data_IF_029497969697
#
_entry.id   IF_029497969697
#
_cell.length_a   1.000
_cell.length_b   1.000
_cell.length_c   1.000
_cell.angle_alpha   90.00
_cell.angle_beta   90.00
_cell.angle_gamma   90.00
#
_symmetry.space_group_name_H-M   'P 1'
#
loop_
_entity.id
_entity.type
_entity.pdbx_description
1 polymer ?
#
# COMPACT_ATOMS: atom_id res chain seq x y z
N UNK A 1 -6.15 -19.50 11.41
CA UNK A 1 -7.12 -18.57 11.12
C UNK A 1 -7.24 -17.78 11.97
N UNK A 2 -7.36 -16.59 12.18
CA UNK A 2 -7.69 -15.19 12.95
C UNK A 2 -8.95 -14.36 12.10
N UNK A 3 -9.99 -13.99 12.48
CA UNK A 3 -10.95 -12.83 12.10
C UNK A 3 -10.44 -11.52 12.92
N UNK A 4 -10.33 -10.89 11.94
CA UNK A 4 -9.96 -9.68 12.34
C UNK A 4 -11.36 -8.54 12.09
N UNK A 5 -11.19 -7.68 12.84
CA UNK A 5 -12.02 -6.23 12.57
C UNK A 5 -11.40 -5.20 12.29
N UNK A 6 -11.56 -4.51 11.02
CA UNK A 6 -10.72 -3.30 10.83
C UNK A 6 -12.00 -2.32 10.21
N UNK A 7 -12.56 -1.19 11.08
CA UNK A 7 -13.94 -0.60 10.16
C UNK A 7 -15.37 -1.67 10.49
N UNK A 8 -16.02 -1.13 9.49
CA UNK A 8 -17.11 -2.45 9.27
C UNK A 8 -17.48 -3.40 8.68
N UNK A 9 -16.03 -3.82 7.97
CA UNK A 9 -15.54 -4.94 7.19
C UNK A 9 -14.99 -5.94 8.17
N UNK A 10 -15.33 -7.02 7.96
CA UNK A 10 -14.52 -8.01 8.71
C UNK A 10 -13.52 -8.89 8.05
N UNK A 11 -12.04 -8.72 8.16
CA UNK A 11 -10.82 -9.07 7.52
C UNK A 11 -10.73 -10.73 8.23
N UNK A 12 -10.03 -11.64 7.17
CA UNK A 12 -9.58 -12.47 7.58
C UNK A 12 -8.10 -13.02 6.93
N UNK A 13 -7.01 -13.00 8.50
CA UNK A 13 -5.47 -13.49 8.09
C UNK A 13 -5.80 -14.84 8.03
N UNK A 14 -4.76 -15.22 7.19
CA UNK A 14 -3.84 -16.69 7.00
C UNK A 14 -2.55 -16.73 7.25
N UNK A 15 -2.37 -17.16 8.47
CA UNK A 15 -1.53 -17.76 8.66
C UNK A 15 -0.47 -18.85 7.88
N UNK A 16 0.18 -18.52 6.72
CA UNK A 16 0.85 -19.51 5.98
C UNK A 16 2.72 -19.16 6.43
N UNK A 17 2.64 -20.89 6.62
CA UNK A 17 4.50 -21.09 6.92
C UNK A 17 5.38 -20.29 6.33
N UNK A 18 6.12 -19.80 6.65
CA UNK A 18 7.74 -19.11 5.77
C UNK A 18 8.33 -20.03 4.98
N UNK A 19 8.23 -21.56 4.98
CA UNK A 19 9.23 -22.01 4.11
C UNK A 19 7.83 -22.32 2.72
N UNK A 20 6.47 -21.95 2.36
CA UNK A 20 6.03 -22.03 2.02
C UNK A 20 5.36 -20.85 1.15
N UNK A 21 5.78 -19.67 1.37
CA UNK A 21 5.62 -17.88 1.04
C UNK A 21 5.84 -18.43 -0.58
N UNK A 22 7.05 -18.81 -0.95
CA UNK A 22 6.86 -18.69 -2.25
C UNK A 22 6.07 -19.23 -3.03
N UNK A 23 5.09 -20.28 -3.14
CA UNK A 23 4.35 -20.84 -3.60
C UNK A 23 3.19 -19.94 -3.39
N UNK A 24 2.55 -19.97 -2.44
CA UNK A 24 1.72 -19.23 -2.15
C UNK A 24 1.67 -17.60 -2.87
N UNK A 25 2.89 -17.42 -2.75
CA UNK A 25 3.04 -15.90 -3.69
C UNK A 25 2.23 -16.09 -5.04
N UNK A 26 2.75 -17.37 -5.28
CA UNK A 26 2.72 -17.83 -7.20
C UNK A 26 1.50 -17.52 -7.23
N UNK A 27 0.06 -18.40 -6.44
CA UNK A 27 -1.28 -18.24 -6.51
C UNK A 27 -1.85 -17.69 -6.04
N UNK A 28 -1.94 -16.41 -5.40
CA UNK A 28 -2.63 -15.48 -4.51
C UNK A 28 -3.37 -14.68 -5.47
N UNK A 29 -3.35 -14.76 -6.21
CA UNK A 29 -4.51 -13.73 -6.60
C UNK A 29 -5.48 -14.78 -7.15
N UNK A 30 -5.35 -15.95 -7.25
CA UNK A 30 -6.46 -17.09 -7.15
C UNK A 30 -6.88 -17.73 -5.99
N UNK A 31 -6.24 -17.75 -5.51
CA UNK A 31 -6.40 -18.06 -3.75
C UNK A 31 -7.22 -17.21 -3.23
N UNK A 32 -6.69 -15.65 -2.89
CA UNK A 32 -7.44 -14.67 -2.57
C UNK A 32 -8.82 -14.19 -3.04
N UNK A 33 -9.39 -14.64 -4.41
CA UNK A 33 -10.61 -14.33 -5.13
C UNK A 33 -11.48 -15.24 -4.84
N UNK A 34 -10.77 -16.47 -4.50
CA UNK A 34 -11.89 -18.13 -4.25
C UNK A 34 -11.99 -17.79 -2.87
N UNK A 35 -11.53 -17.66 -1.96
CA UNK A 35 -11.71 -17.70 -0.56
C UNK A 35 -12.53 -16.10 -0.39
N UNK A 36 -12.52 -15.09 -0.82
CA UNK A 36 -13.57 -14.41 -0.60
C UNK A 36 -15.00 -14.56 -1.26
N UNK A 37 -14.75 -14.83 -2.54
CA UNK A 37 -16.24 -15.88 -2.65
C UNK A 37 -16.81 -17.04 -1.15
N UNK A 38 -15.62 -17.84 -1.29
CA UNK A 38 -16.54 -18.13 -0.26
C UNK A 38 -16.26 -17.55 1.04
N UNK A 39 -16.23 -16.20 1.87
CA UNK A 39 -15.65 -15.78 3.09
C UNK A 39 -16.82 -14.72 3.25
N UNK A 40 -18.23 -14.25 1.98
CA UNK A 40 -19.31 -13.39 2.06
C UNK A 40 -18.97 -11.96 2.21
N UNK A 41 -17.75 -11.44 1.52
CA UNK A 41 -17.56 -10.31 1.28
C UNK A 41 -16.90 -10.29 2.22
N UNK A 42 -16.07 -10.93 3.38
CA UNK A 42 -14.53 -10.39 4.07
C UNK A 42 -13.35 -10.80 3.45
N UNK A 43 -12.80 -9.23 3.86
CA UNK A 43 -11.30 -9.07 3.11
C UNK A 43 -10.36 -10.75 3.43
N UNK A 44 -9.90 -11.37 2.12
CA UNK A 44 -8.76 -11.86 3.04
C UNK A 44 -7.27 -11.39 2.59
N UNK A 45 -6.96 -11.78 3.94
CA UNK A 45 -4.86 -10.95 3.56
C UNK A 45 -3.84 -12.57 3.93
N UNK A 46 -3.19 -12.93 2.95
CA UNK A 46 -2.21 -13.82 3.50
C UNK A 46 -0.83 -13.15 4.10
N UNK A 47 -0.67 -13.81 5.04
CA UNK A 47 0.66 -13.30 6.09
C UNK A 47 1.49 -14.49 6.72
N UNK A 48 2.79 -14.33 5.96
CA UNK A 48 3.83 -15.27 6.47
C UNK A 48 4.09 -15.20 8.13
N UNK A 49 4.12 -16.80 8.83
CA UNK A 49 4.76 -16.73 9.89
C UNK A 49 5.82 -16.80 9.84
N UNK A 50 6.20 -15.41 10.73
CA UNK A 50 7.91 -15.32 11.25
C UNK A 50 7.92 -14.25 12.32
N UNK A 51 9.19 -15.48 13.03
CA UNK A 51 9.77 -15.53 14.53
C UNK A 51 10.53 -14.35 14.90
N UNK A 52 10.34 -13.29 15.89
CA UNK A 52 11.29 -12.51 16.12
C UNK A 52 12.15 -13.01 17.25
N UNK A 53 13.16 -12.84 17.22
CA UNK A 53 14.17 -13.22 17.95
C UNK A 53 14.70 -11.84 18.66
N UNK A 54 14.46 -11.73 20.02
CA UNK A 54 15.32 -11.01 20.60
C UNK A 54 16.76 -10.49 21.09
N UNK A 55 17.09 -8.86 20.54
CA UNK A 55 18.37 -9.02 20.66
C UNK A 55 19.14 -9.88 21.54
N UNK A 56 20.60 -10.08 21.51
CA UNK A 56 21.07 -11.12 22.37
C UNK A 56 21.89 -10.17 23.41
N UNK A 57 21.87 -10.75 24.61
CA UNK A 57 22.65 -10.54 25.79
C UNK A 57 23.89 -10.18 25.61
N UNK A 58 24.40 -8.38 25.67
CA UNK A 58 26.17 -8.06 25.77
C UNK A 58 26.55 -9.76 26.63
N UNK A 59 27.99 -9.49 25.61
CA UNK A 59 28.29 -11.17 26.24
C UNK A 59 28.01 -12.55 25.66
N UNK A 60 26.83 -12.57 25.21
CA UNK A 60 26.39 -13.61 24.58
C UNK A 60 26.87 -14.20 23.32
N UNK A 61 27.39 -15.54 22.83
CA UNK A 61 28.14 -15.68 21.69
C UNK A 61 27.24 -16.23 21.04
N UNK A 62 25.44 -16.53 20.93
CA UNK A 62 24.58 -16.18 19.71
C UNK A 62 23.94 -14.96 18.94
N UNK A 63 24.86 -14.89 17.53
CA UNK A 63 24.55 -13.81 16.90
C UNK A 63 23.16 -13.89 16.34
N UNK A 64 22.44 -12.61 16.40
CA UNK A 64 21.10 -12.64 15.63
C UNK A 64 21.17 -12.67 14.36
N UNK A 65 20.29 -13.54 13.50
CA UNK A 65 20.50 -13.52 12.09
C UNK A 65 19.11 -12.24 11.79
N UNK A 66 19.63 -11.29 10.41
CA UNK A 66 19.37 -9.90 10.08
C UNK A 66 17.85 -10.08 9.74
N UNK A 67 17.47 -11.05 9.24
CA UNK A 67 15.76 -11.76 9.15
C UNK A 67 15.22 -11.76 10.21
N UNK A 68 15.40 -11.88 11.56
CA UNK A 68 14.67 -11.94 12.68
C UNK A 68 14.54 -10.88 13.63
N UNK A 69 15.33 -9.64 13.03
CA UNK A 69 15.09 -8.63 13.64
C UNK A 69 13.56 -8.02 13.58
N UNK A 70 13.31 -7.66 15.05
CA UNK A 70 12.13 -6.49 14.34
C UNK A 70 11.28 -5.75 13.67
N UNK A 71 12.35 -5.06 13.26
CA UNK A 71 12.52 -3.97 11.94
C UNK A 71 12.11 -5.05 10.61
N UNK A 72 12.96 -5.80 10.31
CA UNK A 72 12.47 -6.70 8.78
C UNK A 72 11.85 -7.55 8.94
N UNK A 73 11.24 -8.31 10.41
CA UNK A 73 9.83 -8.69 10.43
C UNK A 73 8.96 -7.87 9.73
N UNK A 74 9.32 -6.93 10.64
CA UNK A 74 8.13 -5.43 10.13
C UNK A 74 8.11 -5.05 8.71
N UNK A 75 9.15 -4.69 8.43
CA UNK A 75 8.67 -4.71 6.53
C UNK A 75 8.46 -5.88 6.02
N UNK A 76 9.18 -7.32 6.50
CA UNK A 76 8.51 -8.19 5.53
C UNK A 76 7.02 -8.90 5.71
N UNK A 77 6.43 -8.05 6.65
CA UNK A 77 5.07 -8.29 6.91
C UNK A 77 4.13 -6.96 6.51
N UNK A 78 4.22 -6.00 6.11
CA UNK A 78 4.17 -5.15 5.02
C UNK A 78 3.96 -5.59 3.86
N UNK A 79 5.16 -6.11 3.17
CA UNK A 79 5.22 -7.19 1.83
C UNK A 79 4.33 -7.81 1.95
N UNK A 80 3.95 -8.50 2.82
CA UNK A 80 2.80 -9.59 2.76
C UNK A 80 1.95 -9.03 2.63
N UNK A 81 1.00 -8.01 3.42
CA UNK A 81 -0.46 -7.81 3.56
C UNK A 81 -0.62 -6.95 2.33
N UNK A 82 0.66 -6.49 1.55
CA UNK A 82 -0.20 -5.12 0.05
C UNK A 82 0.24 -6.25 -1.35
N UNK A 83 0.39 -7.76 -0.82
CA UNK A 83 0.76 -8.27 -1.97
C UNK A 83 -0.91 -8.42 -2.76
N UNK A 84 -0.59 -8.26 -4.21
CA UNK A 84 0.30 -8.04 -5.30
C UNK A 84 0.80 -6.97 -5.74
N UNK A 85 -0.19 -5.84 -5.14
CA UNK A 85 0.81 -4.52 -5.01
C UNK A 85 2.07 -4.32 -4.71
N UNK A 86 2.80 -3.58 -5.18
CA UNK A 86 3.99 -3.35 -4.58
C UNK A 86 4.44 -2.04 -3.97
N UNK A 87 5.60 -1.57 -3.45
CA UNK A 87 5.20 -0.14 -2.24
C UNK A 87 6.31 0.21 -3.35
N UNK A 88 6.02 1.19 -3.53
CA UNK A 88 7.02 2.23 -4.26
C UNK A 88 7.82 2.87 -3.23
N UNK A 89 7.30 3.20 -2.38
CA UNK A 89 8.17 4.32 -1.27
C UNK A 89 7.56 4.14 0.20
N UNK A 90 8.63 4.42 1.12
CA UNK A 90 8.17 4.32 2.44
C UNK A 90 8.59 5.80 2.99
N UNK A 91 7.34 6.73 4.12
CA UNK A 91 7.96 7.81 4.59
C UNK A 91 7.34 7.41 5.89
N UNK A 92 8.05 8.19 6.80
CA UNK A 92 7.58 8.07 7.94
C UNK A 92 7.77 9.45 8.35
N UNK A 93 6.18 9.95 8.97
CA UNK A 93 6.35 11.45 9.44
C UNK A 93 6.16 11.32 11.14
N UNK A 94 6.71 12.06 11.50
CA UNK A 94 6.77 12.23 13.10
C UNK A 94 5.51 13.58 13.42
N UNK A 95 4.47 13.56 14.00
CA UNK A 95 3.70 14.42 14.53
C UNK A 95 4.60 15.32 16.06
N UNK A 96 4.52 16.31 16.40
CA UNK A 96 4.76 16.96 17.17
C UNK A 96 4.43 16.10 18.74
N UNK A 97 3.47 15.18 18.90
CA UNK A 97 3.24 14.67 19.89
C UNK A 97 4.48 13.32 20.04
N UNK A 98 5.17 13.33 19.35
CA UNK A 98 6.10 11.98 18.97
C UNK A 98 5.92 11.20 18.49
N UNK A 99 4.55 10.92 18.10
CA UNK A 99 3.68 9.67 16.95
C UNK A 99 4.08 9.73 16.26
N UNK A 100 4.60 8.03 15.32
CA UNK A 100 4.90 8.08 14.16
C UNK A 100 3.97 7.19 13.34
N UNK A 101 3.60 8.14 12.20
CA UNK A 101 3.22 7.26 10.89
C UNK A 101 3.73 7.29 10.12
N UNK A 102 3.86 5.68 9.41
CA UNK A 102 3.81 5.36 8.62
C UNK A 102 3.41 5.87 6.94
N UNK A 103 4.00 6.45 6.09
CA UNK A 103 3.03 6.96 5.05
C UNK A 103 3.48 5.70 3.99
N UNK A 104 2.96 4.69 3.27
CA UNK A 104 3.45 3.94 2.31
C UNK A 104 2.64 3.91 1.23
N UNK A 105 3.63 4.14 -0.10
CA UNK A 105 2.88 4.28 -1.36
C UNK A 105 3.13 3.36 -2.17
N UNK A 106 1.70 3.24 -2.60
CA UNK A 106 1.48 1.65 -3.89
C UNK A 106 1.90 1.79 -5.21
N UNK A 107 2.11 1.32 -5.93
CA UNK A 107 1.94 1.75 -7.50
C UNK A 107 0.47 2.04 -7.91
N UNK A 108 0.37 2.95 -8.08
CA UNK A 108 -0.74 3.38 -8.98
C UNK A 108 -1.64 2.44 -9.98
N UNK A 109 -0.41 1.50 -10.75
CA UNK A 109 -1.48 0.67 -12.16
C UNK A 109 -2.30 -0.39 -11.07
N UNK A 110 -2.16 -0.26 -9.85
CA UNK A 110 -2.98 -1.71 -9.00
C UNK A 110 -4.25 -0.87 -8.28
N UNK A 111 -4.27 0.41 -8.39
CA UNK A 111 -5.58 0.95 -7.65
C UNK A 111 -6.99 0.42 -7.80
N UNK A 112 -7.21 0.04 -8.91
CA UNK A 112 -8.44 -0.71 -8.98
C UNK A 112 -8.72 -1.61 -7.93
N UNK A 113 -7.62 -2.96 -7.72
CA UNK A 113 -7.63 -4.26 -7.45
C UNK A 113 -7.10 -3.82 -5.83
N UNK A 114 -6.82 -2.71 -5.26
CA UNK A 114 -6.04 -2.51 -3.86
C UNK A 114 -7.06 -1.61 -3.16
N UNK A 115 -7.98 -0.74 -3.89
CA UNK A 115 -8.39 0.39 -2.81
C UNK A 115 -9.40 -0.11 -2.12
N UNK A 116 -10.27 -0.74 -2.40
CA UNK A 116 -11.15 -1.35 -1.62
C UNK A 116 -11.04 -2.15 -0.12
N UNK A 117 -9.05 -2.17 -0.22
CA UNK A 117 -8.82 -3.01 1.25
C UNK A 117 -7.97 -1.99 1.85
N UNK A 118 -7.64 -0.79 1.77
CA UNK A 118 -6.86 0.02 2.30
C UNK A 118 -7.17 0.06 3.87
N UNK A 119 -8.16 0.17 4.14
CA UNK A 119 -8.11 0.36 5.87
C UNK A 119 -8.45 -1.04 6.03
N UNK A 120 -8.85 -2.04 5.79
CA UNK A 120 -8.15 -3.76 5.79
C UNK A 120 -7.26 -3.91 6.18
N UNK A 121 -5.81 -3.00 5.16
CA UNK A 121 -4.91 -3.07 4.97
C UNK A 121 -3.92 -2.36 6.84
N UNK A 122 -4.30 -1.22 6.83
CA UNK A 122 -4.23 -0.60 7.84
C UNK A 122 -4.58 -1.44 9.44
N UNK A 123 -5.89 -1.58 9.66
CA UNK A 123 -6.26 -2.54 10.50
C UNK A 123 -5.21 -3.96 11.18
N UNK A 124 -5.35 -4.55 9.94
CA UNK A 124 -4.27 -5.90 10.11
C UNK A 124 -2.97 -5.81 10.44
N UNK A 125 -2.45 -4.51 9.81
CA UNK A 125 -1.01 -4.34 9.95
C UNK A 125 -0.93 -3.26 11.52
N UNK A 126 -1.69 -2.82 12.13
CA UNK A 126 -2.12 -1.79 13.40
C UNK A 126 -2.13 -3.12 14.88
N UNK A 127 -2.81 -4.24 14.35
CA UNK A 127 -3.20 -5.22 15.24
C UNK A 127 -1.86 -6.40 15.46
N UNK A 128 -1.41 -6.36 14.16
CA UNK A 128 -0.11 -7.22 14.40
C UNK A 128 0.99 -6.78 15.39
N UNK A 129 1.09 -5.40 14.75
CA UNK A 129 2.60 -4.57 14.82
C UNK A 129 2.24 -3.53 15.81
N UNK A 130 1.34 -3.38 16.18
CA UNK A 130 0.80 -1.81 16.83
C UNK A 130 1.56 -0.57 16.71
N UNK A 131 1.62 -0.64 14.70
CA UNK A 131 2.11 0.93 14.30
C UNK A 131 0.68 1.38 13.13
N UNK A 132 1.11 3.00 13.47
CA UNK A 132 -0.58 3.09 12.40
C UNK A 132 0.67 3.36 11.12
N UNK A 133 -0.55 2.70 10.04
CA UNK A 133 0.11 2.88 8.63
C UNK A 133 -1.01 3.68 8.09
N UNK A 134 -0.68 4.49 7.25
CA UNK A 134 -1.79 4.96 5.99
C UNK A 134 -1.25 4.68 4.76
N UNK A 135 -1.50 4.34 4.07
CA UNK A 135 -1.46 3.83 2.32
C UNK A 135 -1.80 5.14 1.36
N UNK A 136 -1.35 5.01 0.34
CA UNK A 136 -1.30 6.19 -0.45
C UNK A 136 -0.75 6.43 -1.57
N UNK A 137 -1.05 6.64 -3.08
CA UNK A 137 -0.72 6.11 -3.94
C UNK A 137 -0.26 7.61 -4.56
N UNK A 138 1.07 7.90 -5.12
CA UNK A 138 1.67 9.03 -5.20
C UNK A 138 1.28 9.52 -6.84
N UNK A 139 0.29 10.56 -6.35
CA UNK A 139 -0.17 11.41 -7.54
C UNK A 139 0.80 12.16 -8.24
N UNK A 140 0.85 11.16 -9.64
CA UNK A 140 2.14 11.68 -10.45
C UNK A 140 1.83 13.05 -11.03
N UNK A 141 2.79 14.01 -10.60
CA UNK A 141 2.85 15.27 -10.70
C UNK A 141 2.66 15.62 -12.06
N UNK A 142 2.42 15.34 -13.21
CA UNK A 142 2.02 15.36 -14.62
C UNK A 142 0.37 15.63 -14.34
N UNK A 143 -0.51 14.92 -13.47
CA UNK A 143 -1.31 15.93 -13.34
C UNK A 143 -1.60 17.01 -12.94
N UNK A 144 -0.72 17.19 -11.92
CA UNK A 144 -0.94 18.91 -11.24
C UNK A 144 -0.80 19.90 -12.72
N UNK A 145 0.51 19.74 -13.45
CA UNK A 145 0.38 20.51 -14.49
C UNK A 145 -0.89 20.48 -15.78
N UNK A 146 -1.55 19.59 -15.62
CA UNK A 146 -2.73 19.43 -16.40
C UNK A 146 -4.26 20.63 -15.50
N UNK A 147 -3.88 20.26 -14.64
CA UNK A 147 -5.03 21.05 -13.66
C UNK A 147 -4.60 22.37 -13.79
N UNK A 148 -3.55 22.76 -13.21
CA UNK A 148 -3.10 23.98 -13.17
C UNK A 148 -3.55 25.16 -14.20
N UNK A 149 -3.10 24.40 -15.78
CA UNK A 149 -3.08 24.75 -17.03
C UNK A 149 -4.29 25.15 -17.32
N UNK A 150 -5.45 24.26 -16.68
CA UNK A 150 -7.07 24.67 -16.94
C UNK A 150 -7.47 25.48 -16.04
N UNK A 151 -7.19 25.53 -14.95
CA UNK A 151 -7.24 26.89 -13.61
C UNK A 151 -6.94 27.69 -14.47
N UNK A 152 -5.81 28.16 -15.05
CA UNK A 152 -5.32 28.99 -15.54
C UNK A 152 -5.97 29.52 -17.29
N UNK A 153 -6.27 28.42 -17.64
CA UNK A 153 -6.89 29.35 -18.79
C UNK A 153 -8.51 29.82 -18.83
N UNK A 154 -9.03 28.74 -17.60
CA UNK A 154 -10.24 29.53 -17.51
C UNK A 154 -10.42 30.93 -17.25
N UNK A 155 -9.52 30.90 -16.25
CA UNK A 155 -9.46 32.81 -15.56
C UNK A 155 -9.24 33.75 -16.80
N UNK A 156 -8.72 33.13 -17.78
CA UNK A 156 -8.03 34.03 -19.02
C UNK A 156 -8.99 34.25 -19.88
N UNK A 157 -9.59 33.11 -20.32
CA UNK A 157 -10.44 33.57 -21.71
C UNK A 157 -11.87 34.27 -21.45
N UNK A 158 -12.23 35.39 -21.61
CA UNK A 158 -12.72 36.50 -21.88
C UNK A 158 -12.77 36.96 -23.79
N UNK A 159 -11.27 36.62 -24.36
CA UNK A 159 -11.05 37.26 -25.58
C UNK A 159 -10.32 36.45 -26.48
N UNK A 160 -10.53 34.96 -26.46
CA UNK A 160 -9.80 33.66 -27.53
C UNK A 160 -11.21 33.40 -28.24
N UNK A 161 -10.76 33.82 -29.78
CA UNK A 161 -11.39 32.98 -31.02
C UNK A 161 -11.21 31.64 -31.06
N UNK A 162 -12.30 31.36 -31.96
CA UNK A 162 -12.40 29.25 -31.64
C UNK A 162 -11.19 28.55 -32.40
N UNK A 163 -10.64 29.66 -33.47
CA UNK A 163 -9.17 29.13 -33.79
C UNK A 163 -8.15 28.70 -33.23
N UNK A 164 -8.33 29.71 -31.90
CA UNK A 164 -6.35 29.65 -31.18
C UNK A 164 -7.14 28.59 -29.98
N UNK A 165 -8.16 28.20 -29.63
CA UNK A 165 -8.62 26.94 -28.88
C UNK A 165 -8.00 25.77 -29.78
N UNK A 166 -8.32 25.46 -31.02
CA UNK A 166 -7.88 24.21 -31.71
C UNK A 166 -6.72 23.98 -32.02
N UNK A 167 -5.74 25.13 -32.19
CA UNK A 167 -4.49 24.49 -32.03
C UNK A 167 -3.86 24.49 -31.28
N UNK A 168 -4.36 25.22 -29.73
CA UNK A 168 -3.31 24.91 -28.28
C UNK A 168 -4.14 23.53 -28.32
N UNK A 169 -5.28 23.06 -28.02
CA UNK A 169 -5.23 21.61 -27.77
C UNK A 169 -4.57 20.56 -28.91
N UNK A 170 -4.34 20.89 -30.08
CA UNK A 170 -3.46 19.89 -31.04
C UNK A 170 -1.90 20.30 -30.25
N UNK A 171 -1.38 20.64 -29.84
CA UNK A 171 -0.04 21.06 -29.04
C UNK A 171 0.07 20.76 -27.82
N UNK A 172 -1.22 20.66 -26.90
CA UNK A 172 -0.93 19.82 -25.75
C UNK A 172 -1.80 18.51 -25.84
N UNK A 173 -1.97 17.74 -26.79
CA UNK A 173 -2.26 16.52 -26.74
C UNK A 173 -1.47 15.54 -27.35
N UNK A 174 -0.03 16.48 -27.46
CA UNK A 174 0.95 15.47 -27.79
C UNK A 174 1.45 14.59 -28.63
N UNK A 175 0.52 14.71 -29.77
CA UNK A 175 0.98 13.48 -30.94
C UNK A 175 2.00 14.57 -32.00
N UNK A 176 3.50 13.90 -31.54
CA UNK A 176 4.35 14.02 -33.04
C UNK A 176 5.30 12.81 -32.98
#
# INVERSE_FOLDING_TARGET
>A
MLLYIAGNRKSVVIHVPYRLRKSFKKIHVRLVRELEKKFSGKDVVLIATRSILKPPKKGSAVVRPRSRTLTAVHDAILEGVVFPAEIVGKRVRYRLDCSKIIKIFLDPKELNNTEYKLETFSGVYHKLCGKDVVFEYPVTESAQVFTAFEEIFMHKTSSFTPRELFVKKILSSGVA
#
